data_IF_954438046232
#
_entry.id   IF_954438046232
#
_cell.length_a   1.000
_cell.length_b   1.000
_cell.length_c   1.000
_cell.angle_alpha   90.00
_cell.angle_beta   90.00
_cell.angle_gamma   90.00
#
_symmetry.space_group_name_H-M   'P 1'
#
loop_
_entity.id
_entity.type
_entity.pdbx_description
1 polymer ?
#
# COMPACT_ATOMS: atom_id res chain seq x y z
N UNK A 1 54.51 56.72 -64.87
CA UNK A 1 53.00 56.26 -64.18
C UNK A 1 53.35 54.43 -63.72
N UNK A 2 52.13 54.63 -62.79
CA UNK A 2 52.60 53.49 -61.47
C UNK A 2 52.57 52.57 -61.21
N UNK A 3 53.32 51.19 -61.32
CA UNK A 3 53.72 49.40 -61.00
C UNK A 3 52.24 49.41 -59.93
N UNK A 4 51.65 48.39 -60.58
CA UNK A 4 51.26 47.64 -59.76
C UNK A 4 51.35 45.63 -60.08
N UNK A 5 51.95 45.07 -59.06
CA UNK A 5 52.14 43.79 -59.14
C UNK A 5 52.73 43.40 -57.65
N UNK A 6 51.60 42.39 -57.09
CA UNK A 6 52.15 41.17 -55.75
C UNK A 6 52.71 41.56 -54.50
N UNK A 7 52.23 41.22 -53.45
CA UNK A 7 52.52 40.24 -52.89
C UNK A 7 51.54 40.07 -51.38
N UNK A 8 51.57 38.73 -51.25
CA UNK A 8 51.32 38.03 -49.94
C UNK A 8 50.16 38.25 -49.64
N UNK A 9 49.60 36.92 -48.71
CA UNK A 9 50.19 35.94 -47.87
C UNK A 9 49.54 34.49 -47.78
N UNK A 10 50.43 33.24 -48.74
CA UNK A 10 49.80 31.92 -48.27
C UNK A 10 50.10 31.50 -47.00
N UNK A 11 49.78 31.60 -45.56
CA UNK A 11 50.10 31.05 -45.04
C UNK A 11 48.68 29.64 -44.28
N UNK A 12 47.66 29.78 -44.42
CA UNK A 12 46.54 29.59 -43.38
C UNK A 12 45.67 28.34 -44.59
N UNK A 13 46.52 27.53 -45.77
CA UNK A 13 45.83 26.80 -46.28
C UNK A 13 46.46 25.35 -46.47
N UNK A 14 47.85 25.27 -45.74
CA UNK A 14 48.30 24.09 -45.45
C UNK A 14 48.22 23.05 -44.40
N UNK A 15 47.62 23.27 -43.88
CA UNK A 15 47.13 22.46 -42.49
C UNK A 15 45.75 21.76 -42.60
N UNK A 16 45.23 21.66 -44.08
CA UNK A 16 44.04 20.92 -44.08
C UNK A 16 43.91 19.71 -45.36
N UNK A 17 45.57 19.35 -45.70
CA UNK A 17 45.86 18.52 -46.42
C UNK A 17 46.59 17.35 -46.02
N UNK A 18 46.96 17.05 -44.63
CA UNK A 18 47.36 16.24 -44.38
C UNK A 18 46.90 15.19 -43.22
N UNK A 19 45.45 14.87 -43.51
CA UNK A 19 44.67 14.08 -43.01
C UNK A 19 43.35 13.69 -43.65
N UNK A 20 43.96 13.08 -45.20
CA UNK A 20 43.29 12.61 -46.34
C UNK A 20 43.87 11.85 -46.53
N UNK A 21 44.88 11.12 -45.94
CA UNK A 21 45.61 9.83 -46.61
C UNK A 21 45.55 8.83 -44.86
N UNK A 22 44.70 7.94 -44.88
CA UNK A 22 44.63 6.87 -44.14
C UNK A 22 43.36 6.19 -43.96
N UNK A 23 41.94 6.47 -45.18
CA UNK A 23 41.45 5.49 -45.03
C UNK A 23 41.31 4.85 -46.73
N UNK A 24 42.38 3.49 -46.33
CA UNK A 24 42.37 2.37 -47.70
C UNK A 24 42.71 1.30 -46.91
N UNK A 25 41.78 0.11 -47.38
CA UNK A 25 41.99 -1.14 -46.41
C UNK A 25 41.02 -1.84 -45.45
N UNK A 26 40.16 -1.95 -45.94
CA UNK A 26 39.41 -3.17 -45.27
C UNK A 26 38.14 -3.46 -45.55
N UNK A 27 38.03 -4.93 -46.12
CA UNK A 27 37.29 -5.43 -47.30
C UNK A 27 36.23 -5.83 -46.79
N UNK A 28 35.28 -6.25 -47.49
CA UNK A 28 33.82 -6.02 -46.61
C UNK A 28 33.21 -7.94 -46.56
N UNK A 29 33.32 -8.43 -45.52
CA UNK A 29 32.82 -9.78 -44.66
C UNK A 29 31.49 -9.80 -44.24
N UNK A 30 30.78 -10.01 -45.15
CA UNK A 30 29.21 -10.43 -45.19
C UNK A 30 28.97 -11.28 -43.58
N UNK A 31 27.86 -10.41 -43.26
CA UNK A 31 27.80 -11.20 -41.95
C UNK A 31 26.30 -11.54 -41.91
N UNK A 32 25.45 -12.35 -42.26
CA UNK A 32 24.39 -12.67 -42.00
C UNK A 32 23.73 -12.14 -40.27
N UNK A 33 23.15 -11.32 -39.90
CA UNK A 33 22.64 -10.91 -38.80
C UNK A 33 21.25 -11.78 -38.41
N UNK A 34 21.55 -12.87 -37.45
CA UNK A 34 20.54 -13.64 -37.25
C UNK A 34 19.25 -12.62 -36.30
N UNK A 35 18.81 -12.26 -36.13
CA UNK A 35 17.88 -11.70 -34.93
C UNK A 35 18.33 -12.63 -33.86
N UNK A 36 19.00 -12.10 -33.02
CA UNK A 36 18.93 -12.41 -31.31
C UNK A 36 17.86 -12.01 -30.85
N UNK A 37 16.77 -12.71 -30.23
CA UNK A 37 15.51 -12.33 -29.59
C UNK A 37 16.09 -12.34 -28.35
N UNK A 38 16.53 -11.13 -28.00
CA UNK A 38 17.04 -10.55 -26.84
C UNK A 38 16.20 -10.74 -25.47
N UNK A 39 16.38 -11.94 -24.39
CA UNK A 39 15.23 -12.08 -23.67
C UNK A 39 16.26 -10.90 -22.71
N UNK A 40 15.63 -9.63 -22.29
CA UNK A 40 15.86 -8.61 -21.24
C UNK A 40 16.09 -9.34 -20.36
N UNK A 41 17.76 -9.51 -19.60
CA UNK A 41 18.04 -9.79 -18.41
C UNK A 41 17.44 -8.73 -17.30
N UNK A 42 16.25 -8.98 -16.70
CA UNK A 42 15.57 -8.35 -15.62
C UNK A 42 16.64 -7.81 -14.60
N UNK A 43 16.88 -6.79 -14.34
CA UNK A 43 17.85 -6.37 -12.99
C UNK A 43 17.02 -7.66 -11.43
N UNK A 44 18.05 -8.20 -11.19
CA UNK A 44 17.12 -8.64 -10.04
C UNK A 44 16.99 -7.71 -8.93
N UNK A 45 17.12 -6.89 -8.90
CA UNK A 45 16.87 -5.52 -7.80
C UNK A 45 15.62 -4.57 -8.05
N UNK A 46 14.86 -4.62 -9.48
CA UNK A 46 13.94 -4.16 -9.51
C UNK A 46 12.80 -4.93 -9.48
N UNK A 47 11.89 -4.16 -9.45
CA UNK A 47 10.09 -4.80 -9.14
C UNK A 47 10.13 -4.72 -10.98
N UNK A 48 9.23 -5.94 -11.53
CA UNK A 48 9.12 -5.90 -12.70
C UNK A 48 8.12 -4.69 -13.33
N UNK A 49 8.40 -3.94 -14.31
CA UNK A 49 8.13 -2.74 -14.61
C UNK A 49 6.86 -2.99 -15.31
N UNK A 50 6.70 -3.89 -15.94
CA UNK A 50 5.28 -4.78 -16.99
C UNK A 50 4.00 -4.97 -15.45
N UNK A 51 4.57 -4.68 -14.43
CA UNK A 51 3.73 -5.28 -13.54
C UNK A 51 2.76 -4.38 -12.37
N UNK A 52 1.63 -4.24 -12.44
CA UNK A 52 0.85 -3.35 -11.57
C UNK A 52 -0.23 -4.12 -10.50
N UNK A 53 0.10 -3.88 -9.30
CA UNK A 53 -0.42 -4.50 -7.94
C UNK A 53 -1.22 -3.65 -7.42
N UNK A 54 -2.37 -4.23 -6.73
CA UNK A 54 -3.22 -4.08 -6.02
C UNK A 54 -3.57 -4.15 -4.53
N UNK A 55 -2.77 -3.36 -3.54
CA UNK A 55 -3.20 -3.18 -2.41
C UNK A 55 -4.30 -3.53 -1.43
N UNK A 56 -4.81 -4.05 -0.55
CA UNK A 56 -5.77 -3.21 -0.22
C UNK A 56 -4.97 -2.98 1.63
N UNK A 57 -5.04 -1.82 2.21
CA UNK A 57 -4.77 -1.39 3.40
C UNK A 57 -6.00 -1.09 4.67
N UNK A 58 -5.79 -1.82 5.49
CA UNK A 58 -6.49 -1.79 6.31
C UNK A 58 -5.79 -1.04 7.91
N UNK A 59 -6.97 0.06 7.74
CA UNK A 59 -6.29 0.47 9.38
C UNK A 59 -6.95 -0.60 10.76
N UNK A 60 -6.04 -0.59 11.58
CA UNK A 60 -6.75 -0.96 12.74
C UNK A 60 -6.62 -0.12 13.82
N UNK A 61 -7.49 0.47 14.65
CA UNK A 61 -7.18 0.75 15.59
C UNK A 61 -7.15 0.42 16.84
N UNK A 62 -6.38 0.51 18.22
CA UNK A 62 -6.58 0.57 19.47
C UNK A 62 -6.65 1.89 20.58
N UNK A 63 -6.83 2.85 20.04
CA UNK A 63 -7.53 3.51 21.42
C UNK A 63 -8.39 3.60 22.14
N UNK A 64 -7.85 2.65 23.03
CA UNK A 64 -8.92 2.18 24.51
C UNK A 64 -8.92 2.57 25.47
N UNK A 65 -9.85 3.01 26.34
CA UNK A 65 -9.63 3.78 27.37
C UNK A 65 -8.98 2.49 28.66
N UNK A 66 -8.60 1.00 27.97
CA UNK A 66 -7.34 0.20 28.87
C UNK A 66 -6.18 0.42 28.22
N UNK A 67 -6.03 1.06 27.37
CA UNK A 67 -4.31 1.22 26.71
C UNK A 67 -4.28 2.33 26.81
N UNK A 68 -4.71 3.62 27.04
CA UNK A 68 -4.98 4.73 27.03
C UNK A 68 -5.73 4.93 27.90
N UNK A 69 -5.55 5.05 29.61
CA UNK A 69 -6.64 5.18 30.27
C UNK A 69 -6.52 6.83 30.37
N UNK A 70 -5.36 7.63 30.42
CA UNK A 70 -5.45 9.08 30.65
C UNK A 70 -5.70 9.64 29.38
N UNK A 71 -7.51 10.44 30.59
CA UNK A 71 -8.17 11.83 29.47
C UNK A 71 -8.41 11.53 28.70
N UNK A 72 -9.49 9.89 28.17
CA UNK A 72 -9.38 9.17 27.31
C UNK A 72 -10.84 9.34 26.64
N UNK A 73 -11.39 10.77 25.82
CA UNK A 73 -12.31 11.14 25.45
C UNK A 73 -13.30 10.11 25.37
N UNK A 74 -14.16 10.97 25.86
CA UNK A 74 -15.61 9.69 26.19
C UNK A 74 -17.09 10.79 25.40
N UNK A 75 -16.87 12.18 25.60
CA UNK A 75 -18.02 12.66 24.92
C UNK A 75 -17.18 14.23 24.33
N UNK A 76 -18.01 14.80 23.28
CA UNK A 76 -17.87 16.45 22.54
C UNK A 76 -16.46 16.21 22.23
N UNK A 77 -16.16 15.35 21.04
CA UNK A 77 -16.54 14.25 20.51
C UNK A 77 -15.60 13.44 21.56
N UNK A 78 -16.65 12.06 21.49
CA UNK A 78 -15.61 10.59 21.98
C UNK A 78 -14.55 10.85 20.77
N UNK A 79 -13.32 9.97 21.57
CA UNK A 79 -12.85 9.12 21.07
C UNK A 79 -13.30 8.27 19.70
N UNK A 80 -12.24 8.64 18.27
CA UNK A 80 -12.86 8.14 16.69
C UNK A 80 -11.58 8.88 16.45
N UNK A 81 -11.80 8.69 15.30
CA UNK A 81 -10.20 8.64 14.01
C UNK A 81 -11.42 9.45 12.68
N UNK A 82 -10.18 10.46 12.14
CA UNK A 82 -10.97 10.85 10.90
C UNK A 82 -10.83 9.70 9.84
N UNK A 83 -10.57 10.16 8.48
CA UNK A 83 -10.83 9.06 6.64
C UNK A 83 -9.21 9.36 7.29
N UNK A 84 -8.75 7.78 6.63
CA UNK A 84 -6.97 8.13 6.14
C UNK A 84 -7.60 8.10 4.72
N UNK A 85 -6.30 9.20 4.62
CA UNK A 85 -5.99 9.85 3.27
C UNK A 85 -4.68 9.04 3.24
N UNK A 86 -4.09 8.39 1.71
CA UNK A 86 -3.14 7.87 1.26
C UNK A 86 -2.71 8.00 -0.42
N UNK A 87 -1.55 8.05 -0.44
CA UNK A 87 -0.74 7.85 -1.84
C UNK A 87 -0.12 7.08 -1.96
N UNK A 88 -0.21 6.33 -3.37
CA UNK A 88 1.15 5.62 -3.83
C UNK A 88 1.91 6.76 -4.53
N UNK A 89 3.29 6.48 -4.48
CA UNK A 89 4.23 7.66 -4.99
C UNK A 89 5.49 7.07 -5.63
N UNK A 90 6.24 7.42 -6.27
CA UNK A 90 7.81 7.45 -6.19
C UNK A 90 8.80 8.25 -5.07
N UNK A 91 10.02 8.65 -5.14
CA UNK A 91 10.56 8.85 -3.99
C UNK A 91 10.41 10.57 -4.33
N UNK A 92 10.04 11.03 -4.83
CA UNK A 92 10.42 12.34 -5.06
C UNK A 92 8.76 13.08 -4.45
N UNK A 93 7.76 12.69 -4.08
CA UNK A 93 6.82 12.77 -3.20
C UNK A 93 6.90 12.77 -2.18
N UNK A 94 5.83 13.43 -1.36
CA UNK A 94 6.44 13.19 0.43
C UNK A 94 5.12 13.64 1.00
N UNK A 95 4.23 13.09 1.66
CA UNK A 95 2.89 13.44 2.44
C UNK A 95 3.34 13.97 3.40
N UNK A 96 4.11 13.73 4.45
CA UNK A 96 4.57 14.28 5.68
C UNK A 96 5.95 13.34 5.79
N UNK A 97 6.60 13.62 6.45
CA UNK A 97 8.10 13.21 7.33
C UNK A 97 8.42 13.64 8.44
N UNK A 98 8.76 12.95 9.60
CA UNK A 98 9.53 13.29 11.02
C UNK A 98 10.29 14.23 10.77
N UNK A 99 10.81 15.23 11.46
CA UNK A 99 11.69 16.14 11.18
C UNK A 99 11.81 17.28 10.36
N UNK A 100 10.55 17.37 9.85
CA UNK A 100 10.42 18.46 8.71
C UNK A 100 9.18 19.03 8.89
N UNK A 101 8.74 20.66 8.73
CA UNK A 101 7.39 21.02 8.83
C UNK A 101 6.28 20.50 7.71
N UNK A 102 5.58 20.34 8.69
CA UNK A 102 3.99 20.19 8.15
C UNK A 102 3.88 20.98 6.61
N UNK A 103 3.43 20.48 5.36
CA UNK A 103 2.62 21.20 4.25
C UNK A 103 1.42 21.77 5.20
N UNK A 104 1.17 22.86 3.90
CA UNK A 104 -0.28 23.33 4.30
C UNK A 104 -1.90 22.44 4.16
N UNK A 105 -1.63 21.67 3.73
CA UNK A 105 -2.56 20.77 3.02
C UNK A 105 -2.46 20.08 4.18
N UNK A 106 -1.37 19.71 4.85
CA UNK A 106 -1.20 18.39 5.52
C UNK A 106 -1.47 18.96 7.07
N UNK A 107 -1.54 20.49 7.38
CA UNK A 107 -1.48 21.26 8.50
C UNK A 107 -3.35 20.86 8.86
N UNK A 108 -3.84 21.52 7.39
CA UNK A 108 -5.22 21.55 7.28
C UNK A 108 -6.15 20.31 8.12
N UNK A 109 -5.30 18.70 7.57
CA UNK A 109 -5.96 17.53 7.65
C UNK A 109 -5.54 17.40 9.17
N UNK A 110 -4.16 17.48 9.52
CA UNK A 110 -4.02 16.85 11.12
C UNK A 110 -4.79 18.06 11.85
N UNK A 111 -5.14 19.18 11.86
CA UNK A 111 -6.19 19.98 12.63
C UNK A 111 -7.73 19.42 12.25
N UNK A 112 -8.26 19.53 11.20
CA UNK A 112 -9.93 19.46 10.88
C UNK A 112 -10.07 17.89 10.86
N UNK A 113 -9.29 17.12 9.73
CA UNK A 113 -10.01 16.03 9.12
C UNK A 113 -9.97 16.17 7.80
N UNK A 114 -10.26 17.66 7.19
CA UNK A 114 -10.28 18.14 6.07
C UNK A 114 -9.26 17.74 5.07
N UNK A 115 -9.52 17.77 3.99
CA UNK A 115 -8.21 17.00 2.73
C UNK A 115 -8.65 18.09 1.43
N UNK A 116 -9.21 18.73 1.67
CA UNK A 116 -9.62 19.71 0.13
C UNK A 116 -8.48 20.44 -0.54
N UNK A 117 -7.20 20.90 0.74
CA UNK A 117 -5.83 21.48 -0.21
C UNK A 117 -5.39 20.14 -0.33
N UNK A 118 -5.17 19.21 0.15
CA UNK A 118 -4.27 17.82 -0.30
C UNK A 118 -4.76 17.06 -1.34
N UNK A 119 -6.06 17.20 -1.82
CA UNK A 119 -6.44 17.02 -2.69
C UNK A 119 -6.31 17.26 -4.41
N UNK A 120 -6.67 18.70 -4.01
CA UNK A 120 -6.33 19.55 -5.23
C UNK A 120 -4.73 19.90 -5.28
N UNK A 121 -4.14 19.72 -4.27
CA UNK A 121 -2.53 19.59 -4.48
C UNK A 121 -2.24 18.02 -5.68
N UNK A 122 -2.80 17.17 -5.39
CA UNK A 122 -2.48 15.73 -5.92
C UNK A 122 -2.73 15.97 -7.27
N UNK A 123 -3.40 16.67 -7.95
CA UNK A 123 -3.54 16.97 -8.78
C UNK A 123 -2.85 17.65 -9.83
N UNK A 124 -1.70 17.11 -10.47
CA UNK A 124 -0.80 17.52 -11.04
C UNK A 124 0.72 17.59 -10.43
N UNK A 125 0.87 17.07 -9.21
CA UNK A 125 2.22 17.13 -8.47
C UNK A 125 2.76 15.85 -9.21
N UNK A 126 4.01 15.93 -10.10
CA UNK A 126 4.67 14.78 -10.10
C UNK A 126 4.84 13.63 -9.15
N UNK A 127 5.45 12.43 -9.12
CA UNK A 127 5.35 11.19 -8.68
C UNK A 127 4.00 10.64 -7.61
N UNK A 128 2.79 11.06 -8.10
CA UNK A 128 2.00 10.30 -7.53
C UNK A 128 1.45 9.76 -8.34
N UNK A 129 1.09 8.27 -8.06
CA UNK A 129 0.12 7.37 -9.03
C UNK A 129 -0.82 7.16 -8.61
N UNK A 130 -1.50 7.05 -7.40
CA UNK A 130 -2.78 6.67 -6.66
C UNK A 130 -2.97 7.00 -5.32
N UNK A 131 -4.34 8.05 -5.56
CA UNK A 131 -4.97 8.76 -4.19
C UNK A 131 -5.81 7.82 -4.09
N UNK A 132 -6.13 7.45 -2.62
CA UNK A 132 -7.37 6.69 -2.32
C UNK A 132 -7.60 6.92 -0.71
N UNK A 133 -8.49 6.87 -0.18
CA UNK A 133 -9.17 7.34 1.18
C UNK A 133 -9.91 6.13 1.51
N UNK A 134 -9.85 6.04 3.04
CA UNK A 134 -10.91 5.20 3.88
C UNK A 134 -11.97 5.69 4.70
N UNK A 135 -12.90 5.04 4.72
CA UNK A 135 -13.82 5.86 5.51
C UNK A 135 -13.01 6.08 7.20
N UNK A 136 -13.74 7.44 7.65
CA UNK A 136 -13.62 7.76 8.99
C UNK A 136 -13.76 6.58 10.59
N UNK A 137 -13.44 6.23 11.53
CA UNK A 137 -13.71 5.02 12.20
C UNK A 137 -14.31 6.46 13.69
N UNK A 138 -15.60 5.46 13.75
CA UNK A 138 -16.63 6.69 14.79
C UNK A 138 -16.21 6.25 16.00
N UNK A 139 -15.42 5.16 16.55
CA UNK A 139 -15.21 4.86 17.84
C UNK A 139 -13.07 4.81 18.05
N UNK A 140 -12.77 4.85 19.19
CA UNK A 140 -11.21 5.12 19.37
C UNK A 140 -10.74 3.66 19.03
N UNK A 141 -11.59 2.49 18.79
CA UNK A 141 -11.42 1.16 18.68
C UNK A 141 -11.93 0.76 17.05
N UNK A 142 -11.37 0.29 16.12
CA UNK A 142 -11.98 -0.18 15.15
C UNK A 142 -11.45 -0.22 13.75
N UNK A 143 -11.84 -0.97 12.28
CA UNK A 143 -11.36 -0.94 10.98
C UNK A 143 -11.87 0.07 10.01
N UNK A 144 -11.07 0.41 9.27
CA UNK A 144 -11.45 1.23 7.99
C UNK A 144 -10.03 0.24 7.14
N UNK A 145 -11.22 0.64 5.75
CA UNK A 145 -9.81 0.04 4.61
C UNK A 145 -10.43 0.59 3.67
N UNK A 146 -8.69 0.63 2.39
CA UNK A 146 -9.16 0.81 0.93
C UNK A 146 -8.30 0.23 0.35
N UNK A 147 -8.74 0.00 -1.11
CA UNK A 147 -7.53 -0.30 -2.02
C UNK A 147 -7.36 0.76 -2.75
N UNK A 148 -5.72 -0.02 -3.38
CA UNK A 148 -5.07 1.19 -4.14
C UNK A 148 -4.00 0.69 -4.77
N UNK A 149 -3.49 1.28 -6.02
CA UNK A 149 -2.79 0.43 -6.68
C UNK A 149 -1.31 1.06 -6.57
N UNK A 150 -0.13 0.38 -6.86
CA UNK A 150 0.93 0.41 -6.85
C UNK A 150 1.69 -0.19 -7.73
N UNK A 151 3.00 0.60 -8.95
CA UNK A 151 3.77 -0.25 -10.07
C UNK A 151 5.07 0.00 -9.30
N UNK A 152 5.83 -0.34 -10.37
CA UNK A 152 7.30 -0.58 -10.19
C UNK A 152 8.20 0.70 -9.94
N UNK A 153 7.46 2.19 -10.36
CA UNK A 153 7.99 3.51 -10.39
C UNK A 153 7.54 3.73 -8.79
N UNK A 154 6.20 3.62 -8.58
CA UNK A 154 5.92 4.12 -7.71
C UNK A 154 4.93 3.17 -6.63
N UNK A 155 6.57 2.39 -5.77
CA UNK A 155 5.90 1.65 -4.97
C UNK A 155 6.17 1.61 -3.51
N UNK A 156 6.45 2.72 -3.13
CA UNK A 156 6.28 3.80 -1.83
C UNK A 156 4.37 4.11 -1.56
N UNK A 157 4.20 3.65 -0.53
CA UNK A 157 3.06 4.30 0.00
C UNK A 157 3.11 5.18 1.13
N UNK A 158 2.63 6.38 1.52
CA UNK A 158 1.94 7.22 2.33
C UNK A 158 0.52 7.66 2.69
N UNK A 159 0.53 7.71 3.86
CA UNK A 159 -0.77 7.50 4.60
C UNK A 159 -1.38 7.85 5.86
N UNK A 160 -2.02 8.70 6.20
CA UNK A 160 -1.86 9.27 7.70
C UNK A 160 -4.02 8.90 7.95
N UNK A 161 -4.07 9.35 9.16
CA UNK A 161 -5.53 9.13 10.28
C UNK A 161 -5.55 10.09 11.30
N UNK A 162 -6.20 11.48 11.34
CA UNK A 162 -5.92 12.15 12.43
C UNK A 162 -6.98 11.23 13.61
N UNK A 163 -6.10 11.35 14.83
CA UNK A 163 -6.69 11.38 16.45
C UNK A 163 -7.93 12.38 16.88
N UNK A 164 -9.15 11.84 17.02
CA UNK A 164 -10.05 12.84 17.22
C UNK A 164 -10.54 12.44 18.51
N UNK A 165 -10.21 13.58 19.02
CA UNK A 165 -10.27 15.07 19.15
C UNK A 165 -8.46 15.06 19.46
N UNK A 166 -8.53 16.22 19.02
CA UNK A 166 -7.10 16.18 19.10
C UNK A 166 -6.54 17.58 18.67
N UNK A 167 -4.92 18.40 19.19
CA UNK A 167 -4.20 19.77 18.72
C UNK A 167 -4.88 19.11 17.07
N UNK A 168 -3.36 18.92 16.77
CA UNK A 168 -2.78 18.45 15.34
C UNK A 168 -2.21 17.30 15.56
N UNK A 169 -2.59 16.04 16.11
CA UNK A 169 -2.11 14.63 16.15
C UNK A 169 -2.74 13.51 15.58
N UNK A 170 -1.86 13.17 14.63
CA UNK A 170 -2.20 12.04 13.76
C UNK A 170 -1.30 10.51 14.14
N UNK A 171 -1.93 9.56 13.16
CA UNK A 171 -0.59 8.43 12.92
C UNK A 171 -0.84 8.21 11.26
N UNK A 172 0.21 7.61 11.19
CA UNK A 172 0.67 7.28 9.79
C UNK A 172 1.58 6.89 9.44
N UNK A 173 2.00 6.29 7.85
CA UNK A 173 3.13 6.14 7.19
C UNK A 173 3.91 6.78 6.21
N UNK A 174 4.98 7.28 6.51
CA UNK A 174 5.59 7.61 5.39
C UNK A 174 6.79 6.78 4.51
N UNK A 175 6.40 7.08 2.94
CA UNK A 175 7.52 5.99 1.89
C UNK A 175 7.45 4.54 2.04
N UNK A 176 6.46 4.52 2.84
CA UNK A 176 6.56 2.87 2.77
C UNK A 176 6.53 2.10 1.59
N UNK A 177 8.01 1.11 1.53
CA UNK A 177 8.20 0.53 0.06
C UNK A 177 7.48 -0.55 0.20
N UNK A 178 6.58 -1.34 -0.83
CA UNK A 178 5.74 -2.65 -1.09
C UNK A 178 6.36 -3.39 -1.97
N UNK A 179 7.94 -2.58 -2.76
CA UNK A 179 8.90 -3.77 -3.72
C UNK A 179 9.92 -3.51 -2.82
N UNK A 180 10.48 -4.71 -2.47
CA UNK A 180 11.41 -4.89 -1.68
C UNK A 180 12.68 -6.04 -2.34
N UNK A 181 13.92 -5.35 -2.98
CA UNK A 181 15.04 -6.42 -3.92
C UNK A 181 14.10 -7.11 -4.83
N UNK A 182 13.11 -6.29 -5.77
CA UNK A 182 12.30 -6.82 -6.68
C UNK A 182 11.24 -7.88 -6.33
N UNK A 183 11.17 -7.83 -5.76
CA UNK A 183 10.00 -8.76 -4.65
C UNK A 183 8.95 -7.98 -4.05
N UNK A 184 7.41 -7.79 -4.69
CA UNK A 184 6.10 -7.48 -3.78
C UNK A 184 6.07 -8.21 -3.03
N UNK A 185 5.74 -6.82 -1.83
CA UNK A 185 5.15 -7.76 -0.18
C UNK A 185 3.62 -8.09 -0.23
N UNK A 186 3.80 -9.60 -0.07
CA UNK A 186 2.51 -10.37 0.23
C UNK A 186 1.60 -9.65 1.17
N UNK A 187 2.67 -9.51 2.07
CA UNK A 187 1.52 -9.06 3.55
C UNK A 187 2.33 -8.48 4.62
N UNK A 188 2.39 -6.80 5.24
CA UNK A 188 2.96 -6.90 6.28
C UNK A 188 2.06 -6.26 7.48
N UNK A 189 2.40 -6.05 8.63
CA UNK A 189 1.65 -5.65 9.62
C UNK A 189 2.67 -4.72 10.65
N UNK A 190 2.06 -3.21 10.38
CA UNK A 190 2.88 -1.98 10.94
C UNK A 190 2.39 -1.52 11.76
N UNK A 191 3.05 -1.56 12.91
CA UNK A 191 2.37 -0.59 14.71
C UNK A 191 3.09 0.13 13.99
N UNK A 192 1.77 1.63 14.77
CA UNK A 192 2.59 2.53 15.13
C UNK A 192 1.97 3.69 16.08
N UNK A 193 2.48 4.44 16.43
CA UNK A 193 2.16 5.13 17.38
C UNK A 193 1.69 6.54 16.96
N UNK A 194 1.21 7.54 17.87
CA UNK A 194 0.84 9.12 17.59
C UNK A 194 2.02 10.07 17.35
N UNK A 195 1.77 10.64 16.47
CA UNK A 195 2.77 11.97 15.81
C UNK A 195 1.96 13.03 15.85
N UNK A 196 2.80 13.95 16.31
CA UNK A 196 2.80 15.48 16.44
C UNK A 196 2.62 16.33 15.26
N UNK A 197 1.79 17.30 14.71
CA UNK A 197 2.14 18.41 13.41
C UNK A 197 3.04 18.81 13.39
N UNK A 198 3.67 19.83 14.73
CA UNK A 198 4.19 20.63 14.68
C UNK A 198 3.09 22.34 14.55
N UNK A 199 1.73 22.34 14.57
CA UNK A 199 1.12 23.34 13.79
C UNK A 199 0.21 23.83 14.95
N UNK A 200 0.08 22.74 15.95
CA UNK A 200 -0.78 23.55 17.45
C UNK A 200 -0.21 23.12 18.39
N UNK A 201 -0.10 23.83 19.74
CA UNK A 201 0.69 23.56 21.38
C UNK A 201 -0.02 23.40 21.65
N UNK A 202 -1.67 22.75 21.63
CA UNK A 202 -2.50 21.38 22.54
C UNK A 202 -1.64 20.67 23.28
N UNK A 203 -1.82 20.86 24.57
CA UNK A 203 -1.06 19.48 25.27
C UNK A 203 -2.19 18.50 25.91
N UNK A 204 -3.53 18.72 25.49
CA UNK A 204 -4.16 17.36 25.80
C UNK A 204 -5.65 17.14 24.30
N UNK A 205 -6.24 16.12 24.07
CA UNK A 205 -7.30 15.88 22.92
C UNK A 205 -7.98 16.31 22.89
N UNK A 206 -8.66 17.78 23.82
CA UNK A 206 -9.71 18.44 23.50
C UNK A 206 -9.11 19.92 24.40
N UNK A 207 -7.71 20.12 24.30
CA UNK A 207 -6.98 21.83 24.03
C UNK A 207 -7.69 22.59 23.46
N UNK A 208 -8.37 23.82 23.60
CA UNK A 208 -8.86 24.99 22.44
C UNK A 208 -7.26 25.21 21.40
N UNK A 209 -7.81 25.23 20.29
CA UNK A 209 -6.95 26.03 19.29
C UNK A 209 -5.45 26.67 19.61
N UNK A 210 -4.23 26.32 19.66
CA UNK A 210 -3.42 27.28 19.83
C UNK A 210 -1.68 27.29 19.24
N UNK A 211 -1.96 27.76 17.61
CA UNK A 211 -1.38 27.72 16.60
C UNK A 211 0.28 27.77 17.29
N UNK A 212 0.67 27.29 16.55
CA UNK A 212 2.53 26.92 16.56
C UNK A 212 3.20 27.87 15.93
N UNK A 213 3.79 29.12 16.67
CA UNK A 213 4.60 29.99 15.77
C UNK A 213 6.00 30.30 16.23
N UNK A 214 7.15 30.02 15.55
CA UNK A 214 6.68 29.56 13.94
C UNK A 214 6.17 27.70 13.97
N UNK A 215 5.99 27.26 12.85
CA UNK A 215 5.86 26.28 13.01
C UNK A 215 6.91 25.40 13.54
N UNK A 216 6.38 23.83 14.02
CA UNK A 216 7.22 22.78 14.30
C UNK A 216 7.76 22.00 13.75
N UNK A 217 8.26 20.97 14.01
CA UNK A 217 8.69 19.95 12.71
C UNK A 217 7.96 18.77 13.52
N UNK A 218 7.42 18.15 12.50
CA UNK A 218 6.71 16.60 13.02
C UNK A 218 7.53 16.03 13.89
N UNK A 219 6.89 15.38 14.81
CA UNK A 219 8.01 14.57 15.51
C UNK A 219 6.98 13.29 16.25
N UNK A 220 7.66 12.56 16.49
CA UNK A 220 6.75 10.94 17.44
C UNK A 220 6.78 11.58 18.76
N UNK A 221 4.93 11.19 19.18
CA UNK A 221 4.98 11.07 20.69
C UNK A 221 5.14 9.98 20.99
N UNK A 222 6.03 10.24 22.54
CA UNK A 222 6.68 8.86 23.10
C UNK A 222 5.36 9.01 24.58
N UNK A 223 5.67 7.91 25.52
CA UNK A 223 5.72 8.49 26.90
C UNK A 223 6.14 9.01 27.79
N UNK A 224 7.06 9.69 27.04
CA UNK A 224 8.25 10.63 27.97
C UNK A 224 8.26 12.17 27.33
N UNK A 225 7.79 12.13 26.10
CA UNK A 225 7.92 13.09 25.57
C UNK A 225 6.31 13.54 23.96
N UNK A 226 5.96 14.56 24.65
CA UNK A 226 6.23 15.89 25.43
C UNK A 226 6.54 15.98 26.65
N UNK A 227 7.08 16.18 27.02
CA UNK A 227 7.66 15.51 29.02
C UNK A 227 6.78 16.76 29.80
N UNK A 228 5.36 16.73 29.86
CA UNK A 228 4.44 17.64 30.56
C UNK A 228 3.62 16.78 31.24
N UNK A 229 3.42 16.63 32.74
CA UNK A 229 2.58 16.18 32.86
C UNK A 229 0.83 16.12 32.85
N UNK A 230 0.53 17.20 32.06
CA UNK A 230 -0.91 17.57 31.20
C UNK A 230 -0.78 16.63 29.89
N UNK A 231 0.61 16.40 29.09
CA UNK A 231 0.55 15.52 28.03
C UNK A 231 -0.60 14.44 28.01
N UNK A 232 -1.77 14.48 27.07
CA UNK A 232 -2.66 12.81 26.76
C UNK A 232 -1.86 11.70 26.77
N UNK A 233 -0.77 11.95 26.39
CA UNK A 233 0.37 10.50 26.05
C UNK A 233 1.56 10.71 27.04
N UNK A 234 1.69 11.49 28.44
CA UNK A 234 2.47 11.37 28.85
C UNK A 234 2.34 10.31 29.98
N UNK A 235 3.47 9.11 29.95
CA UNK A 235 2.61 7.96 30.92
C UNK A 235 4.45 7.61 31.53
N UNK A 236 4.68 8.37 32.58
CA UNK A 236 6.20 8.03 33.10
C UNK A 236 6.80 7.04 33.20
N UNK A 237 6.10 5.89 33.84
CA UNK A 237 6.42 4.65 34.02
C UNK A 237 5.98 3.35 33.02
N UNK A 238 5.57 4.06 31.70
CA UNK A 238 5.90 3.11 30.80
C UNK A 238 7.14 3.43 29.77
N UNK A 239 7.74 2.57 29.72
CA UNK A 239 9.12 2.65 28.20
C UNK A 239 8.80 3.19 27.23
N UNK A 240 7.87 2.59 27.14
CA UNK A 240 7.56 2.83 25.21
C UNK A 240 5.47 3.00 25.20
N UNK A 241 4.97 3.64 24.53
CA UNK A 241 3.38 3.68 24.03
C UNK A 241 3.21 1.96 23.51
N UNK A 242 1.84 1.61 23.89
CA UNK A 242 1.44 0.33 23.40
C UNK A 242 0.93 0.81 22.18
N UNK A 243 0.93 0.17 20.66
CA UNK A 243 0.92 0.70 19.69
C UNK A 243 -0.42 1.13 19.23
N UNK A 244 -1.35 2.74 19.09
CA UNK A 244 -2.16 3.05 19.44
C UNK A 244 -3.14 3.00 18.16
N UNK A 245 -2.50 2.36 17.18
CA UNK A 245 -3.30 1.34 15.65
C UNK A 245 -2.41 0.80 14.74
N UNK A 246 -2.78 0.19 13.76
CA UNK A 246 -2.21 -0.62 13.24
C UNK A 246 -2.59 -0.76 11.38
N UNK A 247 -1.51 -0.75 10.79
CA UNK A 247 -1.38 -0.84 9.14
C UNK A 247 -1.20 -2.24 8.86
N UNK A 248 -2.51 -2.71 8.07
CA UNK A 248 -2.26 -4.17 7.49
C UNK A 248 -2.21 -4.04 5.96
N UNK A 249 -1.37 -4.57 5.49
CA UNK A 249 -1.23 -4.05 3.77
C UNK A 249 -1.36 -5.65 3.48
N UNK A 250 -1.83 -5.89 2.47
CA UNK A 250 -2.17 -7.35 1.67
C UNK A 250 -2.08 -7.02 0.09
N UNK A 251 -1.26 -7.78 -0.71
CA UNK A 251 -1.42 -7.58 -1.93
C UNK A 251 -2.88 -8.63 -2.30
N UNK A 252 -3.54 -7.84 -3.26
CA UNK A 252 -4.64 -8.41 -3.44
C UNK A 252 -4.60 -9.18 -5.00
N UNK A 253 -4.05 -8.50 -5.75
CA UNK A 253 -4.30 -8.62 -7.36
C UNK A 253 -2.55 -8.18 -7.58
N UNK A 254 -2.33 -9.14 -8.97
CA UNK A 254 -1.40 -8.75 -9.85
C UNK A 254 -1.45 -8.58 -11.18
N UNK A 255 -1.80 -8.06 -11.98
CA UNK A 255 -1.88 -7.65 -13.34
C UNK A 255 -0.36 -7.61 -13.99
N UNK A 256 -0.21 -8.38 -15.50
CA UNK A 256 0.43 -7.97 -16.18
C UNK A 256 0.29 -7.64 -17.22
N UNK A 257 0.78 -6.70 -18.03
CA UNK A 257 0.16 -6.20 -19.00
C UNK A 257 0.53 -7.00 -20.17
N UNK A 258 -0.48 -7.68 -20.28
CA UNK A 258 -0.76 -8.52 -21.80
C UNK A 258 -0.20 -8.24 -23.16
N UNK A 259 1.13 -8.79 -23.02
CA UNK A 259 2.17 -8.30 -24.55
C UNK A 259 1.22 -9.16 -25.16
N UNK A 260 0.14 -8.35 -25.80
CA UNK A 260 -1.03 -8.55 -26.96
C UNK A 260 -0.84 -7.13 -28.17
N UNK A 261 0.00 -6.94 -28.85
CA UNK A 261 -0.02 -6.22 -30.42
C UNK A 261 0.92 -6.99 -31.33
N UNK A 262 1.01 -8.40 -31.55
CA UNK A 262 1.15 -9.10 -32.98
C UNK A 262 0.24 -8.50 -34.03
N UNK A 263 1.02 -7.27 -34.33
CA UNK A 263 0.42 -6.87 -35.59
C UNK A 263 0.49 -8.14 -36.80
N UNK A 264 -0.51 -9.02 -36.50
CA UNK A 264 -0.55 -9.82 -38.01
C UNK A 264 -0.96 -9.27 -39.16
N UNK A 265 0.02 -8.88 -39.96
CA UNK A 265 0.45 -8.65 -41.22
C UNK A 265 -1.20 -8.61 -42.14
N UNK A 266 -1.83 -7.51 -42.23
CA UNK A 266 -2.64 -6.77 -43.24
C UNK A 266 -2.13 -6.75 -44.77
N UNK A 267 -2.01 -7.54 -45.61
CA UNK A 267 -1.58 -7.71 -46.86
C UNK A 267 -2.44 -6.60 -47.21
N UNK A 268 -1.80 -5.50 -48.03
CA UNK A 268 -3.03 -4.14 -48.77
C UNK A 268 -3.47 -5.31 -49.53
N UNK A 269 -5.12 -5.22 -49.49
CA UNK A 269 -6.28 -5.26 -50.40
C UNK A 269 -5.98 -3.33 -51.45
N UNK A 270 -5.96 -3.75 -52.33
CA UNK A 270 -6.43 -2.68 -53.43
C UNK A 270 -8.04 -2.86 -53.80
N UNK A 271 -8.18 -1.41 -53.59
CA UNK A 271 -9.46 -1.19 -54.29
C UNK A 271 -10.25 -0.36 -54.56
N UNK A 272 -10.26 0.42 -55.35
CA UNK A 272 -11.17 1.84 -55.77
C UNK A 272 -12.76 2.20 -55.54
N UNK A 273 -13.13 3.01 -55.53
CA UNK A 273 -14.08 3.54 -55.51
C UNK A 273 -15.83 3.72 -54.94
N UNK A 274 -15.31 5.01 -53.94
CA UNK A 274 -17.17 6.02 -53.30
C UNK A 274 -17.93 5.75 -55.01
N UNK A 275 -19.25 5.93 -54.59
CA UNK A 275 -19.80 7.24 -55.09
C UNK A 275 -20.85 7.49 -53.56
N UNK A 276 -20.70 8.98 -53.69
CA UNK A 276 -21.84 9.65 -52.90
C UNK A 276 -23.54 8.95 -52.92
N UNK A 277 -24.16 9.38 -51.50
CA UNK A 277 -25.52 9.88 -51.65
C UNK A 277 -25.51 11.20 -50.21
N UNK A 278 -25.58 12.41 -51.17
CA UNK A 278 -26.50 13.83 -50.75
C UNK A 278 -27.52 13.70 -50.29
N UNK A 279 -28.33 14.47 -49.46
CA UNK A 279 -29.73 14.52 -49.24
C UNK A 279 -30.56 13.29 -48.44
N UNK A 280 -30.72 14.06 -46.66
CA UNK A 280 -31.86 15.12 -46.63
C UNK A 280 -31.29 15.87 -45.32
N UNK A 281 -31.25 17.43 -45.41
CA UNK A 281 -31.27 18.20 -44.23
C UNK A 281 -32.68 18.97 -44.54
N UNK A 282 -33.29 19.01 -43.62
CA UNK A 282 -34.30 20.39 -43.42
C UNK A 282 -35.70 19.93 -42.43
N UNK A 283 -35.51 20.52 -40.94
CA UNK A 283 -36.94 20.84 -40.58
C UNK A 283 -36.99 21.35 -38.73
N UNK A 284 -36.69 22.63 -39.17
CA UNK A 284 -36.70 23.61 -37.85
C UNK A 284 -37.71 23.39 -37.22
N UNK A 285 -38.31 23.19 -36.36
CA UNK A 285 -38.93 24.65 -35.54
C UNK A 285 -38.85 24.28 -34.10
N UNK A 286 -39.37 25.51 -32.90
CA UNK A 286 -39.26 25.77 -31.72
C UNK A 286 -41.15 25.52 -31.28
N UNK A 287 -41.11 25.03 -29.72
CA UNK A 287 -41.54 25.87 -29.18
C UNK A 287 -41.82 25.55 -27.49
N UNK A 288 -41.16 26.21 -26.76
CA UNK A 288 -41.40 26.64 -25.17
C UNK A 288 -42.80 25.75 -24.84
N UNK A 289 -43.27 25.01 -23.51
CA UNK A 289 -43.49 25.61 -22.22
C UNK A 289 -44.20 24.56 -21.52
N UNK A 290 -43.16 24.66 -19.90
CA UNK A 290 -44.10 24.87 -18.74
C UNK A 290 -45.26 23.37 -18.85
N UNK A 291 -45.19 22.06 -17.87
CA UNK A 291 -46.33 21.95 -16.64
C UNK A 291 -45.69 20.97 -16.03
N UNK A 292 -46.12 21.21 -14.42
CA UNK A 292 -45.31 19.97 -13.38
C UNK A 292 -46.61 19.32 -13.47
N UNK A 293 -46.24 18.22 -12.24
CA UNK A 293 -46.94 17.65 -11.14
C UNK A 293 -46.89 16.04 -11.93
N UNK A 294 -46.47 14.81 -11.10
CA UNK A 294 -46.99 14.88 -9.58
C UNK A 294 -46.20 13.50 -8.90
N UNK A 295 -45.91 13.51 -8.05
CA UNK A 295 -45.15 12.58 -7.27
C UNK A 295 -46.17 11.26 -6.97
N UNK A 296 -46.14 9.86 -6.63
CA UNK A 296 -46.57 9.39 -5.42
C UNK A 296 -45.06 8.40 -4.44
N UNK A 297 -45.50 9.22 -3.22
CA UNK A 297 -44.99 8.16 -2.53
C UNK A 297 -45.26 6.39 -2.24
N UNK A 298 -44.37 6.20 -0.92
CA UNK A 298 -45.15 4.51 -0.13
C UNK A 298 -44.56 3.26 -0.96
N UNK A 299 -44.28 2.31 -0.37
CA UNK A 299 -44.45 2.16 1.09
C UNK A 299 -43.77 1.05 1.55
N UNK A 300 -43.83 0.97 3.11
CA UNK A 300 -42.30 -0.06 3.99
C UNK A 300 -43.31 -1.40 3.37
N UNK A 301 -42.54 -2.22 4.56
CA UNK A 301 -42.95 -3.71 5.26
C UNK A 301 -41.42 -4.73 5.61
N UNK A 302 -41.23 -4.01 6.79
CA UNK A 302 -40.97 -4.80 7.90
C UNK A 302 -40.70 -6.44 8.25
N UNK A 303 -39.70 -6.76 8.88
CA UNK A 303 -39.35 -7.73 9.44
C UNK A 303 -40.50 -8.48 10.11
N UNK A 304 -39.87 -9.59 10.40
CA UNK A 304 -39.95 -10.22 11.49
C UNK A 304 -39.18 -11.19 12.41
N UNK A 305 -38.57 -11.14 13.57
CA UNK A 305 -37.82 -11.83 14.20
C UNK A 305 -38.00 -13.03 14.97
N UNK A 306 -37.11 -14.27 15.20
CA UNK A 306 -37.34 -14.35 16.59
C UNK A 306 -36.18 -15.74 16.80
N UNK A 307 -35.30 -15.79 17.76
CA UNK A 307 -35.07 -16.90 18.90
C UNK A 307 -34.38 -18.11 18.61
N UNK A 308 -32.69 -18.39 19.38
CA UNK A 308 -32.15 -19.23 20.13
C UNK A 308 -32.66 -20.79 19.74
N UNK A 309 -31.24 -21.63 19.63
CA UNK A 309 -31.42 -22.89 20.65
C UNK A 309 -30.27 -23.40 20.69
N UNK A 310 -29.36 -23.69 21.85
CA UNK A 310 -28.53 -24.02 22.71
C UNK A 310 -27.57 -25.37 22.39
N UNK A 311 -26.79 -25.28 22.59
CA UNK A 311 -25.19 -25.97 22.73
C UNK A 311 -25.02 -27.46 23.06
N UNK A 312 -24.21 -28.21 23.00
CA UNK A 312 -24.06 -29.82 23.24
C UNK A 312 -23.38 -30.34 23.05
N UNK A 313 -22.07 -30.93 23.34
CA UNK A 313 -20.71 -32.20 23.78
C UNK A 313 -20.11 -32.63 22.46
N UNK A 314 -19.74 -33.61 22.88
CA UNK A 314 -18.11 -33.50 23.33
C UNK A 314 -17.00 -34.53 22.78
N UNK A 315 -16.42 -34.26 22.82
CA UNK A 315 -15.09 -35.94 22.97
C UNK A 315 -15.24 -37.12 22.00
N UNK A 316 -14.21 -37.46 21.09
CA UNK A 316 -13.20 -38.72 20.95
C UNK A 316 -13.18 -38.66 19.82
N UNK A 317 -11.23 -39.11 19.55
CA UNK A 317 -10.49 -40.13 20.03
C UNK A 317 -8.75 -40.09 19.37
N UNK A 318 -8.36 -40.16 20.63
CA UNK A 318 -6.91 -40.62 20.73
C UNK A 318 -6.55 -41.99 20.24
N UNK A 319 -5.26 -41.73 19.09
CA UNK A 319 -4.19 -42.82 18.55
C UNK A 319 -3.69 -43.13 17.43
N UNK A 320 -2.64 -42.73 17.34
CA UNK A 320 -1.44 -43.46 16.62
C UNK A 320 -0.06 -43.10 16.88
N UNK A 321 0.83 -44.61 17.58
CA UNK A 321 1.94 -44.33 17.87
C UNK A 321 2.62 -43.77 17.10
N UNK A 322 3.79 -43.27 17.36
CA UNK A 322 5.53 -43.00 17.86
C UNK A 322 6.05 -44.07 16.65
N UNK A 323 7.11 -43.31 15.95
CA UNK A 323 8.38 -43.79 15.64
C UNK A 323 9.18 -43.00 14.78
N UNK A 324 10.50 -42.70 15.00
CA UNK A 324 11.77 -43.16 15.55
C UNK A 324 12.96 -42.10 16.04
N UNK A 325 14.18 -42.87 16.93
CA UNK A 325 15.36 -41.66 16.99
C UNK A 325 16.58 -42.01 16.22
N UNK A 326 17.63 -41.44 16.01
CA UNK A 326 18.80 -41.56 16.15
C UNK A 326 19.09 -41.77 14.57
N UNK A 327 20.45 -41.84 13.78
CA UNK A 327 21.55 -41.09 14.44
C UNK A 327 22.66 -40.54 13.61
N UNK A 328 23.96 -39.96 13.77
CA UNK A 328 24.64 -39.91 12.57
C UNK A 328 25.57 -38.25 12.65
N UNK A 329 26.81 -38.56 12.61
CA UNK A 329 27.48 -37.35 13.12
C UNK A 329 28.71 -37.21 11.72
N UNK A 330 30.11 -35.90 11.57
CA UNK A 330 30.63 -35.69 11.20
C UNK A 330 30.83 -35.43 9.32
N UNK A 331 31.21 -34.17 8.84
CA UNK A 331 32.59 -34.14 9.22
C UNK A 331 33.06 -32.73 9.47
N UNK A 332 33.83 -32.52 10.13
CA UNK A 332 34.79 -30.63 10.33
C UNK A 332 35.70 -30.42 9.55
N UNK A 333 36.58 -29.73 8.94
CA UNK A 333 37.85 -28.91 8.64
C UNK A 333 37.95 -28.38 7.39
N UNK A 334 37.71 -27.03 6.82
CA UNK A 334 38.40 -26.29 6.95
C UNK A 334 38.41 -24.61 7.30
N UNK A 335 38.38 -24.30 8.46
CA UNK A 335 38.44 -22.53 8.48
C UNK A 335 38.32 -22.09 9.64
N UNK A 336 39.30 -23.19 10.93
CA UNK A 336 39.88 -23.02 12.03
C UNK A 336 41.22 -21.68 11.83
N UNK A 337 41.18 -21.09 11.66
CA UNK A 337 42.61 -19.99 12.02
C UNK A 337 42.27 -18.17 12.24
N UNK A 338 40.69 -17.98 11.83
CA UNK A 338 40.21 -16.21 11.93
C UNK A 338 39.44 -16.83 13.23
N UNK A 339 38.96 -17.37 13.79
CA UNK A 339 37.62 -17.55 14.85
C UNK A 339 38.12 -17.56 16.49
N UNK A 340 40.05 -17.82 16.92
CA UNK A 340 40.38 -17.82 17.88
C UNK A 340 40.57 -16.77 18.34
N UNK A 341 41.08 -15.53 18.04
CA UNK A 341 40.88 -14.11 18.58
C UNK A 341 39.57 -13.32 18.66
N UNK A 342 38.21 -13.56 18.54
CA UNK A 342 37.09 -12.71 18.33
C UNK A 342 36.60 -14.31 20.35
N UNK A 343 36.81 -14.87 20.19
CA UNK A 343 36.61 -16.15 21.26
C UNK A 343 36.66 -15.37 23.09
N UNK A 344 37.78 -14.82 22.93
CA UNK A 344 38.58 -13.94 24.75
C UNK A 344 38.25 -13.11 25.16
N UNK A 345 37.15 -12.34 24.28
CA UNK A 345 36.69 -11.43 24.49
C UNK A 345 35.15 -11.41 25.26
N UNK A 346 34.44 -12.20 24.60
CA UNK A 346 33.07 -12.73 25.56
C UNK A 346 32.79 -13.19 26.08
N UNK A 347 33.89 -14.34 27.03
CA UNK A 347 34.10 -14.51 28.23
C UNK A 347 33.45 -14.23 29.47
N UNK A 348 33.77 -13.02 29.70
CA UNK A 348 34.20 -12.21 30.81
C UNK A 348 32.99 -11.35 31.52
N UNK A 349 31.96 -11.04 30.19
CA UNK A 349 30.61 -10.38 30.32
C UNK A 349 29.42 -11.66 30.56
N UNK A 350 29.78 -12.69 30.69
CA UNK A 350 28.22 -14.18 31.30
C UNK A 350 28.63 -14.38 32.42
N UNK A 351 29.56 -14.08 33.05
CA UNK A 351 29.65 -14.93 34.82
C UNK A 351 29.28 -14.72 35.88
N UNK A 352 28.27 -13.66 35.58
CA UNK A 352 27.64 -12.60 36.99
C UNK A 352 26.22 -13.26 37.07
N UNK A 353 24.98 -13.09 36.10
CA UNK A 353 23.86 -13.43 35.64
C UNK A 353 23.74 -14.87 36.02
N UNK A 354 24.11 -15.89 36.50
CA UNK A 354 23.93 -17.05 36.35
C UNK A 354 23.93 -17.63 37.94
N UNK A 355 23.62 -17.69 38.84
CA UNK A 355 23.34 -17.34 40.61
C UNK A 355 21.93 -16.87 40.77
N UNK A 356 21.01 -16.02 40.55
CA UNK A 356 19.75 -15.70 41.22
C UNK A 356 18.69 -16.06 40.17
N UNK A 357 18.53 -17.20 39.52
CA UNK A 357 17.29 -17.72 38.71
C UNK A 357 16.97 -19.29 39.11
N UNK A 358 17.68 -20.10 39.66
CA UNK A 358 17.63 -21.23 39.98
C UNK A 358 16.92 -21.69 41.60
N UNK A 359 15.75 -20.68 41.87
CA UNK A 359 14.90 -20.75 42.89
C UNK A 359 12.94 -20.80 42.53
N UNK A 360 12.92 -21.18 41.52
CA UNK A 360 11.71 -21.49 40.98
C UNK A 360 11.50 -21.96 40.10
N UNK A 361 11.76 -23.23 39.76
CA UNK A 361 11.34 -24.57 39.27
C UNK A 361 9.98 -24.78 39.62
N UNK A 362 9.10 -25.27 38.88
CA UNK A 362 7.95 -25.76 38.48
C UNK A 362 7.02 -25.69 37.64
N UNK A 363 7.53 -26.37 36.75
CA UNK A 363 6.36 -27.54 35.71
C UNK A 363 5.52 -26.93 35.24
N UNK A 364 5.51 -26.48 33.73
CA UNK A 364 4.82 -26.71 32.39
C UNK A 364 5.63 -27.18 31.54
N UNK A 365 5.86 -28.33 31.50
CA UNK A 365 5.78 -29.42 30.41
C UNK A 365 4.42 -29.60 29.56
N UNK A 366 4.77 -29.05 28.30
CA UNK A 366 3.84 -29.70 27.73
C UNK A 366 2.36 -28.74 27.29
N UNK A 367 2.76 -27.17 26.81
CA UNK A 367 2.02 -26.75 26.09
C UNK A 367 2.09 -26.65 24.39
N UNK A 368 1.73 -27.02 23.61
CA UNK A 368 2.02 -26.88 22.15
C UNK A 368 2.06 -25.60 21.90
N UNK A 369 3.04 -25.31 21.25
CA UNK A 369 3.52 -23.63 20.59
C UNK A 369 1.90 -23.52 19.69
N UNK A 370 2.30 -22.11 19.34
CA UNK A 370 1.52 -21.16 19.01
C UNK A 370 0.66 -21.85 17.08
N UNK A 371 -0.58 -22.47 16.89
CA UNK A 371 -1.07 -23.03 16.15
C UNK A 371 -1.60 -21.46 15.39
N UNK A 372 -1.55 -21.94 13.79
CA UNK A 372 -1.67 -20.47 12.95
C UNK A 372 -3.37 -21.33 12.47
N UNK A 373 -4.24 -20.33 12.15
CA UNK A 373 -5.53 -20.82 11.23
C UNK A 373 -5.37 -21.10 10.01
N UNK A 374 -5.54 -22.65 9.88
CA UNK A 374 -5.78 -23.39 7.91
C UNK A 374 -7.65 -23.13 7.77
N UNK A 375 -7.09 -22.88 6.72
CA UNK A 375 -8.58 -22.76 5.60
C UNK A 375 -8.56 -24.02 4.79
N UNK A 376 -9.77 -24.10 4.29
CA UNK A 376 -9.82 -25.04 3.49
C UNK A 376 -9.08 -24.26 1.99
N UNK A 377 -9.61 -25.33 0.61
CA UNK A 377 -9.65 -24.90 -0.80
C UNK A 377 -11.23 -23.71 -0.79
N UNK A 378 -10.63 -22.57 -1.98
CA UNK A 378 -12.11 -22.28 -2.51
C UNK A 378 -13.00 -23.22 -3.25
N UNK A 379 -14.36 -22.49 -2.20
CA UNK A 379 -15.36 -23.46 -3.03
C UNK A 379 -15.74 -22.84 -4.79
N UNK A 380 -16.37 -23.56 -5.29
CA UNK A 380 -16.64 -22.64 -6.61
C UNK A 380 -17.30 -21.43 -6.65
N UNK A 381 -16.97 -20.63 -7.82
CA UNK A 381 -17.80 -19.45 -7.68
C UNK A 381 -19.12 -19.50 -7.80
N UNK A 382 -19.89 -18.61 -7.19
CA UNK A 382 -21.48 -18.41 -7.57
C UNK A 382 -21.45 -17.90 -8.98
N UNK A 383 -22.96 -17.85 -9.08
CA UNK A 383 -23.64 -17.22 -10.44
C UNK A 383 -22.97 -15.50 -10.09
N UNK A 384 -22.87 -15.38 -11.60
CA UNK A 384 -23.08 -13.98 -11.64
C UNK A 384 -23.93 -12.83 -11.03
N UNK A 385 -23.98 -12.16 -10.21
CA UNK A 385 -24.77 -11.24 -9.53
C UNK A 385 -25.94 -10.87 -10.36
N UNK A 386 -25.28 -10.61 -12.09
CA UNK A 386 -26.27 -9.58 -12.93
C UNK A 386 -26.00 -11.47 -13.68
N UNK A 387 -27.66 -10.80 -15.01
CA UNK A 387 -27.58 -11.66 -15.79
C UNK A 387 -27.03 -11.14 -17.25
N UNK A 388 -27.06 -9.70 -17.13
CA UNK A 388 -26.20 -8.75 -18.26
C UNK A 388 -25.48 -7.53 -17.63
N UNK A 389 -24.90 -7.61 -17.83
CA UNK A 389 -23.92 -6.27 -17.46
C UNK A 389 -22.74 -6.70 -16.76
N UNK A 390 -22.44 -5.56 -15.86
CA UNK A 390 -21.36 -6.01 -14.92
C UNK A 390 -21.70 -6.49 -13.50
N UNK A 391 -21.53 -7.63 -13.57
CA UNK A 391 -22.14 -8.24 -12.02
C UNK A 391 -20.88 -8.65 -11.18
N UNK A 392 -20.97 -9.11 -9.91
CA UNK A 392 -19.92 -9.76 -9.07
C UNK A 392 -20.39 -11.00 -8.77
N UNK A 393 -19.48 -12.39 -8.98
CA UNK A 393 -19.51 -13.19 -8.28
C UNK A 393 -18.67 -13.43 -7.15
N UNK A 394 -18.80 -14.48 -5.89
CA UNK A 394 -18.09 -14.50 -5.08
C UNK A 394 -17.92 -16.20 -4.38
N UNK A 395 -17.16 -16.65 -4.22
CA UNK A 395 -17.02 -17.85 -3.63
C UNK A 395 -16.23 -17.71 -2.16
N UNK A 396 -16.47 -18.57 -1.72
CA UNK A 396 -16.42 -19.10 -0.34
C UNK A 396 -15.37 -20.16 0.35
N UNK A 397 -14.88 -20.35 1.12
CA UNK A 397 -13.89 -21.16 1.97
C UNK A 397 -14.23 -21.46 3.20
N UNK A 398 -13.87 -22.52 3.67
CA UNK A 398 -14.30 -22.25 5.56
C UNK A 398 -12.99 -22.66 6.32
N UNK A 399 -12.94 -22.43 7.37
CA UNK A 399 -11.97 -22.47 8.36
C UNK A 399 -11.79 -24.20 8.33
N UNK A 400 -10.59 -24.87 8.59
CA UNK A 400 -10.55 -25.95 9.02
C UNK A 400 -9.90 -26.09 10.32
N UNK A 401 -9.42 -25.21 10.74
CA UNK A 401 -8.37 -25.08 12.47
C UNK A 401 -8.12 -23.78 13.02
N UNK A 402 -8.70 -23.36 13.90
CA UNK A 402 -9.09 -22.35 14.46
C UNK A 402 -7.31 -21.82 14.88
N UNK A 403 -7.09 -20.61 14.98
CA UNK A 403 -5.82 -20.37 15.59
C UNK A 403 -5.82 -20.24 17.10
N UNK A 404 -4.76 -20.69 17.78
CA UNK A 404 -4.53 -21.20 19.12
C UNK A 404 -3.26 -20.67 19.39
N UNK A 405 -3.50 -19.74 20.86
CA UNK A 405 -1.93 -19.61 21.69
C UNK A 405 -1.23 -18.75 20.20
N UNK A 406 -1.68 -17.73 20.06
CA UNK A 406 -0.91 -16.63 19.94
C UNK A 406 -0.48 -16.86 18.11
N UNK A 407 -1.12 -17.56 17.50
CA UNK A 407 -1.26 -18.01 16.06
C UNK A 407 -1.52 -16.86 15.12
N UNK A 408 -1.24 -16.86 14.02
CA UNK A 408 -2.06 -15.91 12.89
C UNK A 408 -3.59 -16.51 12.75
N UNK A 409 -4.25 -15.36 12.62
CA UNK A 409 -5.57 -15.18 12.03
C UNK A 409 -5.88 -15.66 10.82
N UNK A 410 -7.58 -16.42 10.97
CA UNK A 410 -7.46 -16.91 9.61
C UNK A 410 -7.22 -15.40 8.56
N UNK A 411 -7.10 -16.24 7.35
CA UNK A 411 -7.63 -15.66 5.84
C UNK A 411 -8.90 -15.49 5.23
N UNK A 412 -8.86 -14.30 4.53
CA UNK A 412 -10.39 -13.80 4.23
C UNK A 412 -11.24 -15.29 3.75
N UNK A 413 -12.18 -15.43 4.64
CA UNK A 413 -12.63 -16.89 3.90
C UNK A 413 -14.27 -16.38 2.59
N UNK A 414 -13.93 -15.17 2.14
CA UNK A 414 -14.78 -14.82 1.08
C UNK A 414 -14.19 -14.14 0.29
N UNK A 415 -14.38 -13.73 -1.16
CA UNK A 415 -13.58 -13.58 -2.04
C UNK A 415 -14.75 -13.32 -3.02
N UNK A 416 -14.36 -12.15 -4.28
CA UNK A 416 -15.33 -11.72 -4.64
C UNK A 416 -14.60 -11.18 -5.72
N UNK A 417 -15.16 -11.49 -7.32
CA UNK A 417 -14.71 -11.15 -8.40
C UNK A 417 -15.62 -10.69 -9.41
N UNK A 418 -15.33 -9.45 -10.30
CA UNK A 418 -16.28 -9.17 -11.57
C UNK A 418 -16.67 -9.99 -12.55
N UNK A 419 -17.99 -9.97 -12.73
CA UNK A 419 -18.40 -11.02 -14.21
C UNK A 419 -19.62 -9.93 -14.84
N UNK A 420 -19.58 -10.69 -15.98
CA UNK A 420 -21.10 -10.81 -17.05
C UNK A 420 -19.80 -9.50 -18.12
N UNK A 421 -20.59 -9.64 -19.23
CA UNK A 421 -20.19 -8.39 -20.03
C UNK A 421 -21.43 -7.35 -20.56
N UNK A 422 -21.07 -6.02 -21.01
CA UNK A 422 -21.99 -5.20 -21.55
C UNK A 422 -22.92 -5.43 -22.56
N UNK A 423 -21.87 -6.31 -23.44
CA UNK A 423 -22.71 -6.85 -24.69
C UNK A 423 -23.44 -7.68 -24.75
N UNK A 424 -24.18 -8.22 -23.93
CA UNK A 424 -25.65 -8.84 -23.16
C UNK A 424 -26.29 -7.95 -23.02
N UNK A 425 -25.99 -7.25 -22.79
CA UNK A 425 -27.38 -5.93 -22.45
C UNK A 425 -28.17 -5.09 -23.54
N UNK A 426 -29.68 -5.03 -23.59
CA UNK A 426 -30.10 -4.26 -24.20
C UNK A 426 -30.02 -2.84 -23.83
N UNK A 427 -30.13 -1.50 -25.05
CA UNK A 427 -29.27 -0.82 -25.19
C UNK A 427 -29.86 0.32 -24.12
N UNK A 428 -31.05 -0.03 -23.38
CA UNK A 428 -31.87 0.58 -22.40
C UNK A 428 -31.30 0.09 -20.74
N UNK A 429 -30.36 -0.54 -20.84
CA UNK A 429 -29.23 -0.49 -19.61
C UNK A 429 -28.60 0.37 -19.51
N UNK A 430 -28.02 1.08 -20.71
CA UNK A 430 -27.75 2.36 -20.50
C UNK A 430 -28.16 4.14 -20.22
N UNK A 431 -28.98 3.49 -20.27
CA UNK A 431 -30.16 4.74 -19.57
C UNK A 431 -30.16 5.00 -18.47
N UNK A 432 -28.96 5.56 -17.82
CA UNK A 432 -28.67 6.05 -16.30
C UNK A 432 -28.98 7.47 -16.17
#
# INVERSE_FOLDING_TARGET
MWYVVRTTSHVLTFLVILLIVSFAMAKPRSAKRSPSFSSKERSPFLCDPDKLMVYKVTLATHWSRTLFPKQYPEWRPPAQWSKVIGRSHDSSYTLFRISQSSSEGFKEFTETGRSDTLDAQSQGEGGIFDEFNAPPVTAGEGKTEAEFFVDSNHSRVSLASRIVPSPDWFVGLDSFNLCIDGQWVDSVAIKVGPMDGGTDNGFTFTSPNWPSDPTEKIFRITSNMPNHPANSFYYPDLNDLPPIATFFFVKVKEYALAEIFDAVTLSPISDTSTPLIEDILQGVDSSTSTTSTTVPSEKYVEQPDREEIEDVEEQNNETLRKKTKKSGAKSKSESTKKSSLLKSLVTDYSRDERAKKNRRGRKWSNLSGPRHCMVSEWGSWSACSKSCGIGESTRVRKVLTHARRGGNPCPPLEENKWCGSSRDCSHAYFDW
#
